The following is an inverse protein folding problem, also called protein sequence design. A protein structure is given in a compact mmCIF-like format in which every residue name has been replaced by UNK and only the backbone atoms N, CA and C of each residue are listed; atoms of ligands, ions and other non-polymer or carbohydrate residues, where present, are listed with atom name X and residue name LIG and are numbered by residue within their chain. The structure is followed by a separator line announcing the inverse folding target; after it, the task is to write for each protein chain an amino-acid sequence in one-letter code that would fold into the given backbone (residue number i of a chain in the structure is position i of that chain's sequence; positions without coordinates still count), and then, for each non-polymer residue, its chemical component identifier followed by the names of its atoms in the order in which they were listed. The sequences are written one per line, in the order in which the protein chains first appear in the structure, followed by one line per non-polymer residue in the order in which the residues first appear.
data_IF_192100247813
#
_entry.id   IF_192100247813
#
_cell.length_a   1.000
_cell.length_b   1.000
_cell.length_c   1.000
_cell.angle_alpha   90.00
_cell.angle_beta   90.00
_cell.angle_gamma   90.00
#
_symmetry.space_group_name_H-M   'P 1'
#
loop_
_entity.id
_entity.type
_entity.pdbx_description
1 polymer ?
#
# COMPACT_ATOMS: atom_id res chain seq x y z
N UNK A 1 -3.71 6.75 1.75
CA UNK A 1 -2.51 6.53 1.71
C UNK A 1 -1.73 7.33 1.85
N UNK A 2 -1.01 8.09 0.81
CA UNK A 2 -0.07 9.36 0.82
C UNK A 2 -0.70 10.43 2.03
N UNK A 3 -1.97 10.54 2.64
CA UNK A 3 -2.16 11.43 3.71
C UNK A 3 -1.59 10.62 4.97
N UNK A 4 -1.71 9.41 4.83
CA UNK A 4 -1.12 8.33 6.07
C UNK A 4 0.59 8.70 5.72
N UNK A 5 1.22 8.67 4.57
CA UNK A 5 2.12 9.25 4.85
C UNK A 5 3.05 10.42 5.23
N UNK A 6 2.44 11.44 4.80
CA UNK A 6 2.14 12.94 5.26
C UNK A 6 2.57 12.97 6.55
N UNK A 7 1.38 12.28 7.36
CA UNK A 7 1.39 12.62 8.41
C UNK A 7 2.54 11.83 9.04
N UNK A 8 2.97 10.72 8.60
CA UNK A 8 4.14 10.07 9.55
C UNK A 8 5.69 10.85 9.07
N UNK A 9 5.87 11.66 7.98
CA UNK A 9 6.82 12.48 7.77
C UNK A 9 6.65 13.14 9.05
N UNK A 10 5.42 14.15 8.84
CA UNK A 10 5.45 15.26 9.76
C UNK A 10 5.46 14.83 11.49
N UNK A 11 5.41 13.89 11.38
CA UNK A 11 5.87 12.89 13.59
C UNK A 11 6.80 12.27 13.57
N UNK A 12 8.01 12.41 12.37
CA UNK A 12 9.11 11.65 12.32
C UNK A 12 8.89 10.15 12.47
N UNK A 13 8.42 9.10 12.16
CA UNK A 13 7.87 8.09 12.05
C UNK A 13 8.56 7.38 11.08
N UNK A 14 8.49 7.63 9.65
CA UNK A 14 9.11 7.39 8.40
C UNK A 14 8.87 8.39 7.21
N UNK A 15 10.09 8.64 6.55
CA UNK A 15 10.08 8.92 5.47
C UNK A 15 9.76 7.79 4.06
N UNK A 16 8.75 7.85 3.91
CA UNK A 16 8.26 7.08 2.60
C UNK A 16 8.14 8.03 1.35
N UNK A 17 8.86 8.10 0.59
CA UNK A 17 8.94 8.97 -0.49
C UNK A 17 7.44 8.39 -1.83
N UNK A 18 6.15 8.89 -1.46
CA UNK A 18 5.22 8.86 -2.65
C UNK A 18 4.95 9.60 -3.93
N UNK A 19 5.14 8.40 -5.08
CA UNK A 19 5.33 9.19 -5.99
C UNK A 19 3.61 8.38 -7.12
N UNK A 20 3.02 9.48 -7.72
CA UNK A 20 2.04 9.61 -8.12
C UNK A 20 1.49 9.75 -9.97
N UNK A 21 1.93 8.66 -10.48
CA UNK A 21 1.52 8.47 -11.91
C UNK A 21 0.27 7.81 -12.83
N UNK A 22 -0.70 8.43 -12.78
CA UNK A 22 -2.16 7.81 -13.35
C UNK A 22 -2.44 6.84 -12.06
N UNK A 23 -3.09 5.58 -12.33
CA UNK A 23 -3.46 4.73 -11.78
C UNK A 23 -2.04 4.39 -10.75
N UNK A 24 -1.08 3.88 -10.77
CA UNK A 24 0.32 3.49 -10.21
C UNK A 24 1.02 4.76 -9.08
N UNK A 25 1.09 3.83 -8.43
CA UNK A 25 1.63 4.57 -6.81
C UNK A 25 2.94 3.95 -6.60
N UNK A 26 4.00 4.54 -6.79
CA UNK A 26 5.28 3.78 -5.78
C UNK A 26 5.57 4.80 -4.66
N UNK A 27 6.08 3.70 -2.98
CA UNK A 27 6.02 4.23 -2.15
C UNK A 27 7.91 3.89 -1.93
N UNK A 28 8.66 4.70 -1.94
CA UNK A 28 10.00 4.50 -1.92
C UNK A 28 10.68 4.36 -0.12
N UNK A 29 11.07 3.45 0.30
CA UNK A 29 11.45 3.15 1.49
C UNK A 29 12.65 4.01 1.29
N UNK A 30 13.46 3.96 3.37
CA UNK A 30 14.41 4.50 3.47
C UNK A 30 15.31 3.34 3.36
N UNK A 31 15.50 2.17 3.31
CA UNK A 31 16.42 1.05 3.03
C UNK A 31 16.34 0.92 1.46
N UNK A 32 15.77 1.63 0.44
CA UNK A 32 16.06 1.53 -1.15
C UNK A 32 15.32 0.08 -1.32
N UNK A 33 14.45 -0.03 -0.44
CA UNK A 33 13.26 -1.12 -1.56
C UNK A 33 11.74 -0.18 -1.65
N UNK A 34 10.71 -0.79 -2.62
CA UNK A 34 9.52 -0.02 -3.00
C UNK A 34 8.50 -0.85 -2.50
N UNK A 35 7.29 -0.62 -2.81
CA UNK A 35 6.00 -0.74 -3.11
C UNK A 35 5.43 -0.18 -4.19
N UNK A 36 4.68 -0.65 -5.24
CA UNK A 36 3.95 -0.60 -5.97
C UNK A 36 2.85 -1.03 -6.07
N UNK A 37 1.53 0.34 -6.06
CA UNK A 37 0.36 -0.02 -5.95
C UNK A 37 0.11 0.42 -7.39
N UNK A 38 -1.00 -0.02 -8.05
CA UNK A 38 -1.40 0.13 -9.25
C UNK A 38 -2.85 -0.13 -9.51
N UNK A 39 -4.25 0.63 -9.93
CA UNK A 39 -5.12 0.55 -10.25
C UNK A 39 -5.22 -0.39 -11.80
N UNK A 40 -6.13 -1.43 -11.54
CA UNK A 40 -6.14 -1.88 -13.16
C UNK A 40 -7.74 -1.73 -13.72
N UNK A 41 -8.21 -0.57 -14.13
CA UNK A 41 -9.80 -0.04 -14.16
C UNK A 41 -10.03 -1.22 -15.53
N UNK A 42 -9.87 -1.90 -16.49
CA UNK A 42 -10.27 -3.24 -17.08
C UNK A 42 -10.61 -4.55 -16.67
N UNK A 43 -9.92 -4.38 -15.51
CA UNK A 43 -10.02 -5.90 -14.84
C UNK A 43 -10.84 -5.46 -13.39
N UNK A 44 -11.01 -4.43 -13.36
CA UNK A 44 -11.59 -3.90 -11.74
C UNK A 44 -10.90 -4.59 -10.77
N UNK A 45 -9.53 -4.32 -10.02
CA UNK A 45 -8.75 -5.21 -9.69
C UNK A 45 -7.74 -3.77 -9.34
N UNK A 46 -7.00 -4.10 -8.54
CA UNK A 46 -5.76 -3.06 -7.51
C UNK A 46 -4.75 -4.46 -7.38
N UNK A 47 -3.45 -3.47 -7.80
CA UNK A 47 -2.25 -4.18 -8.04
C UNK A 47 -1.18 -4.26 -7.13
N UNK A 48 -0.68 -4.59 -6.01
CA UNK A 48 0.24 -4.44 -5.10
C UNK A 48 1.58 -5.61 -5.63
N UNK A 49 3.06 -4.71 -6.14
CA UNK A 49 4.36 -5.32 -5.95
C UNK A 49 4.76 -5.14 -4.53
N UNK A 50 5.65 -5.85 -3.50
CA UNK A 50 6.17 -5.40 -2.55
C UNK A 50 7.65 -6.56 -2.52
N UNK A 51 8.67 -6.40 -1.92
CA UNK A 51 9.50 -7.61 -1.89
C UNK A 51 9.00 -8.61 -1.49
N UNK A 52 8.03 -9.25 -1.02
CA UNK A 52 7.76 -10.57 -0.78
C UNK A 52 7.16 -10.80 -1.69
N UNK A 53 6.59 -10.45 -2.67
CA UNK A 53 6.09 -10.50 -4.08
C UNK A 53 4.36 -9.58 -4.54
N UNK A 54 3.71 -10.30 -5.58
CA UNK A 54 3.01 -9.78 -5.90
C UNK A 54 1.36 -9.86 -5.71
N UNK A 55 0.51 -9.26 -5.51
CA UNK A 55 -1.03 -9.42 -4.79
C UNK A 55 -1.93 -8.78 -5.54
N UNK A 56 -3.14 -9.56 -6.20
CA UNK A 56 -4.08 -8.38 -6.67
C UNK A 56 -5.10 -8.99 -6.02
N UNK A 57 -5.71 -7.65 -6.10
CA UNK A 57 -7.27 -7.51 -5.11
C UNK A 57 -8.11 -6.99 -6.02
N UNK A 58 -9.59 -7.51 -5.71
CA UNK A 58 -11.10 -7.22 -6.18
C UNK A 58 -11.70 -7.04 -4.85
N UNK A 59 -12.41 -6.13 -5.75
CA UNK A 59 -13.34 -5.27 -5.04
C UNK A 59 -14.70 -6.54 -4.49
N UNK A 60 -15.03 -6.36 -3.28
CA UNK A 60 -16.57 -7.54 -2.52
C UNK A 60 -16.64 -7.35 -1.67
N UNK A 61 -17.88 -6.16 -1.33
CA UNK A 61 -18.66 -6.10 -0.08
C UNK A 61 -17.91 -4.98 0.22
N UNK A 62 -17.74 -3.72 -0.20
CA UNK A 62 -17.38 -2.69 0.43
C UNK A 62 -15.63 -3.02 0.59
N UNK A 63 -15.01 -4.53 0.52
CA UNK A 63 -13.75 -4.34 0.88
C UNK A 63 -12.57 -4.67 -0.75
N UNK A 64 -11.53 -4.91 -0.55
CA UNK A 64 -10.76 -5.20 -1.52
C UNK A 64 -10.02 -6.56 -1.00
N UNK A 65 -10.02 -7.51 -1.20
CA UNK A 65 -9.66 -8.47 -1.24
C UNK A 65 -9.37 -9.61 -2.10
N UNK A 66 -7.81 -10.25 -1.88
CA UNK A 66 -6.84 -11.19 -2.87
C UNK A 66 -7.80 -12.13 -2.41
N UNK A 67 -7.14 -13.29 -3.33
CA UNK A 67 -7.58 -14.79 -3.47
C UNK A 67 -7.09 -15.76 -2.08
N UNK A 68 -6.36 -15.40 -1.61
CA UNK A 68 -5.92 -15.96 0.04
C UNK A 68 -6.75 -15.93 1.10
N UNK A 69 -7.61 -14.40 1.04
CA UNK A 69 -7.92 -13.85 2.29
C UNK A 69 -7.37 -12.35 2.55
N UNK A 70 -6.54 -11.91 1.97
CA UNK A 70 -6.26 -10.95 2.60
C UNK A 70 -6.59 -9.63 2.02
N UNK A 71 -6.49 -8.83 3.48
CA UNK A 71 -7.72 -6.97 2.97
C UNK A 71 -6.52 -6.40 2.48
N UNK A 72 -6.19 -5.43 1.76
CA UNK A 72 -5.59 -4.71 1.27
C UNK A 72 -4.78 -3.62 1.87
N UNK A 73 -5.60 -3.37 2.88
CA UNK A 73 -5.20 -2.28 4.03
C UNK A 73 -4.20 -3.37 5.23
N UNK A 74 -4.52 -4.19 5.43
CA UNK A 74 -4.34 -4.85 6.16
C UNK A 74 -2.51 -5.61 5.68
N UNK A 75 -2.37 -5.97 4.71
CA UNK A 75 -1.72 -6.46 3.50
C UNK A 75 -0.18 -5.37 3.58
N UNK A 76 -0.87 -4.09 3.00
CA UNK A 76 0.08 -3.73 2.43
C UNK A 76 0.57 -2.83 4.19
N UNK A 77 -0.05 -3.09 5.32
CA UNK A 77 0.58 -2.55 6.39
C UNK A 77 1.65 -3.24 6.64
N UNK A 78 1.05 -4.64 6.70
CA UNK A 78 2.52 -5.84 6.88
C UNK A 78 3.42 -5.51 6.02
N UNK A 79 3.18 -5.52 4.30
CA UNK A 79 4.31 -5.28 3.46
C UNK A 79 5.33 -3.89 3.99
N UNK A 80 4.27 -2.90 4.17
CA UNK A 80 5.36 -1.75 4.80
C UNK A 80 5.88 -1.83 5.98
N UNK A 81 5.00 -2.65 7.14
CA UNK A 81 6.30 -2.79 8.29
C UNK A 81 7.22 -3.39 8.10
N UNK A 82 7.11 -4.48 7.34
CA UNK A 82 8.48 -5.36 7.11
C UNK A 82 9.65 -4.57 6.34
N UNK A 83 9.17 -3.85 5.26
CA UNK A 83 10.57 -3.07 4.43
C UNK A 83 10.72 -1.28 4.99
N UNK A 84 9.98 -0.84 6.27
CA UNK A 84 10.47 0.11 6.94
C UNK A 84 10.86 -0.46 7.70
N UNK A 85 10.63 -1.83 8.74
CA UNK A 85 11.21 -2.26 9.49
C UNK A 85 11.22 -1.91 10.87
N UNK A 86 9.41 -1.22 11.24
CA UNK A 86 8.90 -0.87 12.21
C UNK A 86 7.41 -0.81 11.97
N UNK A 87 6.81 -0.89 12.86
CA UNK A 87 5.02 -1.09 13.11
C UNK A 87 4.65 0.13 12.51
N UNK A 88 3.98 -0.38 10.98
CA UNK A 88 2.82 0.80 10.65
C UNK A 88 1.92 0.52 10.07
N UNK A 89 0.61 1.57 9.80
CA UNK A 89 -0.68 1.16 10.18
C UNK A 89 -1.21 1.81 8.76
N UNK A 90 -1.34 1.32 7.76
CA UNK A 90 -2.46 2.13 6.90
C UNK A 90 -4.39 2.03 7.01
N UNK A 91 -4.98 2.62 7.42
CA UNK A 91 -6.04 2.16 7.61
C UNK A 91 -7.45 2.56 6.22
N UNK A 92 -8.43 1.81 6.26
CA UNK A 92 -9.47 2.74 4.71
C UNK A 92 -10.10 3.71 5.46
N UNK A 93 -10.24 4.89 4.63
CA UNK A 93 -10.86 6.12 4.40
C UNK A 93 -12.16 5.86 5.34
N UNK A 94 -12.18 6.80 6.45
CA UNK A 94 -13.75 6.77 6.68
C UNK A 94 -14.31 7.30 5.99
N UNK A 95 -15.77 6.47 5.53
CA UNK A 95 -16.92 7.40 4.89
C UNK A 95 -17.56 8.38 5.60
#
# INVERSE_FOLDING_TARGET
IEATLDTWLQDDVVDIDAQRTGGLLELGFPNGSTIVINTQPPLHELWVAARAGGYHFKHRQGMWTEREGHEFFALLSQRASEQAGKALRFEPPKD
#
